data_IF_649847755587
#
_entry.id   IF_649847755587
#
_cell.length_a   1.000
_cell.length_b   1.000
_cell.length_c   1.000
_cell.angle_alpha   90.00
_cell.angle_beta   90.00
_cell.angle_gamma   90.00
#
_symmetry.space_group_name_H-M   'P 1'
#
loop_
_entity.id
_entity.type
_entity.pdbx_description
1 polymer ?
#
# COMPACT_ATOMS: atom_id res chain seq x y z
N UNK A 1 8.91 12.83 -25.24
CA UNK A 1 8.36 13.56 -23.63
C UNK A 1 7.03 12.52 -23.31
N UNK A 2 7.46 11.79 -22.18
CA UNK A 2 6.13 11.08 -21.46
C UNK A 2 4.73 11.89 -21.48
N UNK A 3 3.79 11.43 -21.83
CA UNK A 3 2.36 12.16 -22.18
C UNK A 3 1.93 12.12 -20.79
N UNK A 4 1.14 13.80 -19.90
CA UNK A 4 1.32 13.42 -18.79
C UNK A 4 -0.15 12.56 -18.47
N UNK A 5 -0.77 12.38 -19.58
CA UNK A 5 -1.24 11.02 -19.37
C UNK A 5 -1.27 9.55 -19.32
N UNK A 6 0.41 9.58 -19.80
CA UNK A 6 0.61 7.96 -19.27
C UNK A 6 1.39 8.22 -17.82
N UNK A 7 2.08 9.38 -17.53
CA UNK A 7 2.35 9.63 -16.48
C UNK A 7 0.99 9.27 -15.20
N UNK A 8 -0.10 9.69 -15.73
CA UNK A 8 -1.29 9.22 -14.56
C UNK A 8 -1.54 7.71 -14.77
N UNK A 9 -1.33 6.74 -15.76
CA UNK A 9 -1.72 5.83 -15.80
C UNK A 9 -1.12 5.11 -15.24
N UNK A 10 0.18 5.22 -15.04
CA UNK A 10 1.43 4.74 -14.30
C UNK A 10 0.95 4.87 -12.31
N UNK A 11 0.78 5.76 -12.35
CA UNK A 11 0.14 6.67 -11.12
C UNK A 11 -0.84 5.80 -10.85
N UNK A 12 -1.86 5.86 -11.56
CA UNK A 12 -2.67 5.05 -11.29
C UNK A 12 -2.61 3.08 -11.41
N UNK A 13 -1.84 2.67 -11.97
CA UNK A 13 -1.48 1.16 -11.82
C UNK A 13 -0.12 1.13 -10.85
N UNK A 14 0.46 2.09 -10.13
CA UNK A 14 1.28 2.01 -9.00
C UNK A 14 0.31 2.08 -7.50
N UNK A 15 -1.01 2.25 -7.72
CA UNK A 15 -2.39 2.10 -6.96
C UNK A 15 -2.40 0.29 -6.49
N UNK A 16 -2.68 0.07 -7.84
CA UNK A 16 -3.81 -0.85 -8.21
C UNK A 16 -2.75 -2.23 -8.12
N UNK A 17 -1.63 -2.29 -8.73
CA UNK A 17 -0.85 -3.44 -8.87
C UNK A 17 0.67 -2.39 -8.72
N UNK A 18 1.10 -2.43 -7.41
CA UNK A 18 2.45 -1.69 -7.22
C UNK A 18 3.38 -2.44 -7.15
N UNK A 19 3.65 -4.06 -6.97
CA UNK A 19 4.22 -4.78 -7.08
C UNK A 19 4.68 -4.86 -8.61
N UNK A 20 3.79 -4.69 -9.84
CA UNK A 20 4.43 -4.92 -10.96
C UNK A 20 4.24 -3.41 -11.92
N UNK A 21 4.03 -2.70 -11.06
CA UNK A 21 4.28 -1.56 -12.24
C UNK A 21 5.70 -1.01 -12.29
N UNK A 22 6.68 -1.10 -11.75
CA UNK A 22 8.03 -0.54 -11.92
C UNK A 22 8.92 -1.54 -12.56
N UNK A 23 8.67 -2.81 -12.80
CA UNK A 23 8.91 -3.77 -13.90
C UNK A 23 8.29 -3.21 -15.16
N UNK A 24 6.79 -2.98 -15.58
CA UNK A 24 6.52 -2.70 -16.71
C UNK A 24 6.87 -1.61 -17.06
N UNK A 25 7.10 -0.32 -16.40
CA UNK A 25 7.95 0.86 -16.34
C UNK A 25 8.97 0.72 -17.36
N UNK A 26 10.19 -0.14 -16.91
CA UNK A 26 11.02 -0.55 -17.23
C UNK A 26 11.47 -1.08 -18.24
N UNK A 27 10.48 -2.39 -18.56
CA UNK A 27 10.22 -2.79 -19.61
C UNK A 27 9.63 -1.97 -20.70
N UNK A 28 8.93 -0.72 -20.31
CA UNK A 28 8.63 0.59 -21.59
C UNK A 28 9.89 1.58 -21.73
N UNK A 29 10.84 1.22 -21.31
CA UNK A 29 11.94 1.84 -21.08
C UNK A 29 12.40 3.28 -20.69
N UNK A 30 11.16 2.92 -19.02
CA UNK A 30 11.54 4.23 -18.09
C UNK A 30 12.51 3.92 -17.59
N UNK A 31 13.18 5.36 -17.17
CA UNK A 31 14.83 5.60 -16.66
C UNK A 31 13.99 4.87 -15.36
N UNK A 32 15.21 4.52 -13.87
CA UNK A 32 15.43 4.52 -12.89
C UNK A 32 14.54 5.48 -11.87
N UNK A 33 15.10 6.74 -11.85
CA UNK A 33 14.45 7.46 -11.28
C UNK A 33 13.44 8.27 -11.88
N UNK A 34 12.42 8.18 -12.56
CA UNK A 34 11.30 8.41 -13.36
C UNK A 34 10.52 7.42 -12.95
N UNK A 35 10.51 5.68 -12.69
CA UNK A 35 9.98 5.11 -12.42
C UNK A 35 9.76 5.06 -10.71
N UNK A 36 10.75 5.04 -9.74
CA UNK A 36 10.70 6.09 -8.68
C UNK A 36 10.10 6.76 -8.40
N UNK A 37 9.81 8.46 -8.54
CA UNK A 37 9.57 9.22 -8.65
C UNK A 37 7.77 9.26 -9.04
N UNK A 38 7.26 8.28 -9.90
CA UNK A 38 6.35 8.30 -10.67
C UNK A 38 5.40 7.13 -9.36
N UNK A 39 5.78 5.99 -9.60
CA UNK A 39 5.95 4.97 -8.20
C UNK A 39 5.03 5.14 -7.01
N UNK A 40 6.22 5.98 -6.82
CA UNK A 40 6.51 6.58 -5.43
C UNK A 40 5.09 7.66 -4.97
N UNK A 41 5.04 8.92 -6.06
CA UNK A 41 3.37 9.45 -6.23
C UNK A 41 2.76 8.98 -6.22
N UNK A 42 2.31 8.03 -7.28
CA UNK A 42 1.55 7.12 -7.06
C UNK A 42 0.88 6.36 -5.63
N UNK A 43 1.86 5.62 -5.08
CA UNK A 43 1.58 5.06 -4.16
C UNK A 43 1.13 6.15 -2.81
N UNK A 44 1.84 7.83 -2.33
CA UNK A 44 1.46 8.37 -2.14
C UNK A 44 -0.37 8.93 -2.29
N UNK A 45 -0.54 9.22 -3.17
CA UNK A 45 -1.63 9.77 -3.12
C UNK A 45 -2.64 8.85 -2.81
N UNK A 46 -2.41 7.65 -3.49
CA UNK A 46 -3.18 5.95 -2.76
C UNK A 46 -3.51 6.04 -1.18
N UNK A 47 -2.24 6.24 -0.65
CA UNK A 47 -2.27 6.13 0.97
C UNK A 47 -3.14 6.71 1.66
N UNK A 48 -2.97 8.50 0.68
CA UNK A 48 -3.92 8.99 1.47
C UNK A 48 -5.43 8.87 1.13
N UNK A 49 -5.50 8.94 0.02
CA UNK A 49 -6.76 8.35 -0.44
C UNK A 49 -7.65 7.11 0.35
N UNK A 50 -6.48 6.07 0.50
CA UNK A 50 -7.60 4.69 0.83
C UNK A 50 -7.59 4.72 2.68
N UNK A 51 -6.63 5.28 2.84
CA UNK A 51 -5.97 5.57 4.27
C UNK A 51 -7.17 6.48 5.04
N UNK A 52 -7.08 7.55 4.61
CA UNK A 52 -8.25 8.59 5.23
C UNK A 52 -9.59 8.07 4.85
N UNK A 53 -10.28 7.71 3.70
CA UNK A 53 -11.47 6.94 3.68
C UNK A 53 -11.75 6.48 4.44
N UNK A 54 -10.44 5.40 4.44
CA UNK A 54 -10.77 3.71 5.11
C UNK A 54 -11.01 3.99 7.17
N UNK A 55 -10.34 4.79 7.43
CA UNK A 55 -10.16 5.69 9.15
C UNK A 55 -11.78 6.14 8.80
N UNK A 56 -12.58 7.45 7.68
CA UNK A 56 -13.55 7.63 7.99
C UNK A 56 -15.00 6.77 8.04
N UNK A 57 -14.83 5.39 7.16
CA UNK A 57 -15.66 4.80 7.12
C UNK A 57 -15.72 3.70 8.31
N UNK A 58 -14.96 3.89 8.43
CA UNK A 58 -14.33 2.82 9.88
C UNK A 58 -15.29 3.31 10.98
N UNK A 59 -14.88 4.34 11.66
CA UNK A 59 -15.96 5.69 12.30
C UNK A 59 -17.25 5.54 12.36
N UNK A 60 -17.49 6.39 10.81
CA UNK A 60 -19.26 6.49 10.62
C UNK A 60 -19.80 4.89 11.15
N UNK A 61 -18.99 3.27 10.55
CA UNK A 61 -20.38 2.67 10.95
C UNK A 61 -19.95 2.15 12.33
N UNK A 62 -18.78 2.08 12.64
CA UNK A 62 -19.08 2.06 14.47
C UNK A 62 -20.44 3.07 15.15
N UNK A 63 -19.97 4.21 14.39
CA UNK A 63 -21.09 5.62 15.23
C UNK A 63 -22.40 4.96 14.70
N UNK A 64 -22.53 4.31 13.59
CA UNK A 64 -23.85 3.97 12.66
C UNK A 64 -24.61 2.90 13.67
N UNK A 65 -23.80 1.90 13.88
CA UNK A 65 -24.59 0.40 14.93
C UNK A 65 -24.23 0.91 15.90
N UNK A 66 -24.33 1.79 16.90
CA UNK A 66 -23.54 2.09 18.05
C UNK A 66 -23.19 1.21 19.06
N UNK A 67 -22.07 1.10 18.33
CA UNK A 67 -21.09 -0.29 18.78
C UNK A 67 -20.42 0.23 20.16
N UNK A 68 -21.00 0.28 21.23
CA UNK A 68 -19.68 0.69 22.77
C UNK A 68 -19.55 0.06 23.30
N UNK A 69 -19.43 -1.38 22.42
CA UNK A 69 -18.49 -2.62 23.43
C UNK A 69 -17.66 -3.46 22.19
N UNK A 70 -16.72 -4.22 22.96
CA UNK A 70 -15.81 -5.44 22.03
C UNK A 70 -17.06 -6.49 21.33
N UNK A 71 -16.57 -5.81 19.94
CA UNK A 71 -17.00 -7.22 18.81
C UNK A 71 -16.60 -8.84 18.87
N UNK A 72 -18.31 -9.35 19.72
CA UNK A 72 -17.59 -10.96 19.36
C UNK A 72 -17.15 -11.69 18.25
N UNK A 73 -16.08 -12.51 18.78
CA UNK A 73 -15.35 -12.58 17.82
C UNK A 73 -16.03 -13.45 16.59
N UNK A 74 -16.41 -13.13 15.59
CA UNK A 74 -16.94 -13.85 14.69
C UNK A 74 -15.48 -14.70 13.79
N UNK A 75 -15.69 -15.85 13.73
CA UNK A 75 -14.25 -17.05 14.12
C UNK A 75 -14.94 -17.32 12.70
N UNK A 76 -13.93 -16.22 11.72
CA UNK A 76 -13.61 -17.25 9.98
C UNK A 76 -11.70 -17.48 10.13
N UNK A 77 -11.81 -18.62 9.35
CA UNK A 77 -10.23 -19.02 9.18
C UNK A 77 -9.41 -17.70 8.65
N UNK A 78 -9.80 -16.73 7.98
CA UNK A 78 -9.19 -15.93 7.17
C UNK A 78 -8.80 -14.72 8.51
N UNK A 79 -10.07 -14.48 9.45
CA UNK A 79 -9.53 -13.16 10.65
C UNK A 79 -8.90 -13.96 11.63
N UNK A 80 -8.77 -15.52 11.97
CA UNK A 80 -7.42 -16.18 12.57
C UNK A 80 -5.96 -15.84 11.99
N UNK A 81 -5.89 -15.91 10.80
CA UNK A 81 -5.15 -15.63 10.40
C UNK A 81 -3.93 -14.13 10.39
N UNK A 82 -5.15 -13.26 10.16
CA UNK A 82 -4.86 -11.90 10.24
C UNK A 82 -4.39 -11.63 11.94
N UNK A 83 -4.98 -12.18 12.93
CA UNK A 83 -4.69 -11.77 13.89
C UNK A 83 -3.55 -12.36 14.39
N UNK A 84 -2.90 -13.52 14.16
CA UNK A 84 -1.80 -14.54 13.97
C UNK A 84 -0.63 -13.84 13.13
N UNK A 85 -1.01 -13.66 12.30
CA UNK A 85 -0.01 -12.44 11.60
C UNK A 85 0.36 -10.99 12.04
N UNK A 86 -0.42 -10.47 12.72
CA UNK A 86 -0.39 -9.09 13.98
C UNK A 86 0.24 -9.51 14.95
N UNK A 87 -0.03 -10.75 15.82
CA UNK A 87 0.34 -11.31 17.08
C UNK A 87 2.05 -11.21 16.68
N UNK A 88 2.65 -11.91 15.87
CA UNK A 88 4.00 -11.85 15.28
C UNK A 88 4.54 -11.27 14.52
N UNK A 89 4.13 -10.38 13.75
CA UNK A 89 4.87 -9.52 13.47
C UNK A 89 4.64 -7.96 13.26
N UNK A 90 3.66 -7.75 14.01
CA UNK A 90 3.19 -6.18 14.80
C UNK A 90 2.85 -5.15 13.44
N UNK A 91 3.46 -3.60 12.88
CA UNK A 91 3.31 -2.96 12.02
C UNK A 91 4.57 -3.31 11.23
N UNK A 92 5.53 -3.91 11.73
CA UNK A 92 7.02 -4.32 10.62
C UNK A 92 6.46 -5.09 9.47
N UNK A 93 5.61 -6.30 10.27
CA UNK A 93 5.03 -7.38 9.23
C UNK A 93 3.91 -6.21 8.36
N UNK A 94 3.20 -5.74 8.52
CA UNK A 94 2.41 -5.12 7.44
C UNK A 94 3.36 -4.25 6.76
N UNK A 95 4.28 -3.10 6.99
CA UNK A 95 5.64 -2.55 5.83
C UNK A 95 6.19 -3.81 5.36
N UNK A 96 6.19 -5.10 5.97
CA UNK A 96 6.75 -5.98 5.41
C UNK A 96 6.35 -6.78 3.74
N UNK A 97 4.86 -6.70 4.23
CA UNK A 97 4.14 -7.11 2.97
C UNK A 97 3.15 -5.94 2.42
N UNK A 98 3.47 -4.88 2.96
CA UNK A 98 2.67 -3.63 1.85
C UNK A 98 3.05 -3.08 -0.11
N UNK A 99 4.20 -3.67 0.19
CA UNK A 99 4.92 -3.55 -1.32
C UNK A 99 4.73 -4.80 -1.88
N UNK A 100 4.37 -5.80 -1.61
CA UNK A 100 3.87 -7.11 -2.35
C UNK A 100 2.14 -7.05 -2.75
N UNK A 101 1.30 -5.96 -1.80
CA UNK A 101 0.21 -6.40 -1.78
C UNK A 101 -0.49 -4.91 -2.17
N UNK A 102 -1.40 -4.70 -2.94
CA UNK A 102 -1.26 -3.37 -3.55
C UNK A 102 -2.10 -1.97 -2.51
N UNK A 103 -1.74 -0.79 -2.72
CA UNK A 103 -1.78 0.10 -2.32
C UNK A 103 -3.32 0.25 -0.93
N UNK A 104 -4.61 0.06 -1.99
CA UNK A 104 -5.84 0.19 -0.99
C UNK A 104 -5.67 -0.87 -0.41
N UNK A 105 -5.13 -2.12 -0.12
CA UNK A 105 -5.28 -3.15 0.68
C UNK A 105 -4.54 -2.84 2.01
N UNK A 106 -3.21 -2.69 1.55
CA UNK A 106 -2.17 -2.06 2.61
C UNK A 106 -2.90 -0.90 3.73
N UNK A 107 -3.25 -0.17 2.85
CA UNK A 107 -4.25 1.47 3.55
C UNK A 107 -5.05 1.12 4.49
N UNK A 108 -5.63 0.39 3.60
CA UNK A 108 -7.33 0.06 4.86
C UNK A 108 -6.74 -0.99 5.39
N UNK A 109 -6.23 -1.65 5.50
CA UNK A 109 -5.32 -2.69 6.77
C UNK A 109 -4.64 -1.82 7.81
N UNK A 110 -3.85 -0.73 7.71
CA UNK A 110 -3.07 0.15 8.62
C UNK A 110 -4.49 0.91 9.10
N UNK A 111 -5.67 1.35 8.42
CA UNK A 111 -6.45 2.28 8.77
C UNK A 111 -7.43 1.23 9.71
N UNK A 112 -7.57 0.06 9.64
CA UNK A 112 -8.23 -1.04 10.50
C UNK A 112 -7.84 -1.08 11.46
N UNK A 113 -6.03 -1.47 11.45
CA UNK A 113 -5.49 -1.81 12.82
C UNK A 113 -4.83 -0.91 13.52
N UNK A 114 -4.37 0.49 12.76
CA UNK A 114 -3.61 1.25 13.42
C UNK A 114 -4.29 2.54 13.22
N UNK A 115 -5.37 3.19 12.84
CA UNK A 115 -6.11 4.39 12.62
C UNK A 115 -5.81 5.09 14.10
N UNK A 116 -5.78 4.52 15.07
CA UNK A 116 -5.24 5.71 16.63
C UNK A 116 -3.81 6.17 16.43
N UNK A 117 -3.02 5.93 15.60
CA UNK A 117 -1.30 6.20 15.16
C UNK A 117 -1.54 7.26 14.17
N UNK A 118 -1.22 8.13 14.56
CA UNK A 118 -1.49 9.25 13.56
C UNK A 118 -0.10 9.76 12.53
N UNK A 119 0.80 8.62 12.65
CA UNK A 119 2.16 8.27 12.25
C UNK A 119 1.93 7.53 11.42
N UNK A 120 1.05 6.81 11.26
CA UNK A 120 0.57 5.62 10.29
C UNK A 120 0.68 5.49 8.90
N UNK A 121 0.19 6.93 8.45
CA UNK A 121 -0.28 6.99 7.08
C UNK A 121 1.17 7.27 7.04
N UNK A 122 2.11 8.32 7.50
CA UNK A 122 3.58 8.50 7.38
C UNK A 122 4.56 7.50 6.91
N UNK A 123 4.68 6.60 8.01
CA UNK A 123 5.33 5.31 8.22
C UNK A 123 4.75 4.64 7.16
N UNK A 124 3.54 4.45 6.40
CA UNK A 124 3.25 3.33 5.66
C UNK A 124 4.04 3.90 4.25
N UNK A 125 3.65 5.25 3.90
CA UNK A 125 4.48 5.94 2.80
C UNK A 125 6.02 5.75 2.55
N UNK A 126 6.58 6.05 3.87
CA UNK A 126 7.73 6.06 3.69
C UNK A 126 8.41 4.23 3.11
N UNK A 127 7.48 3.14 3.66
CA UNK A 127 7.83 1.86 3.63
C UNK A 127 7.29 1.92 1.74
N UNK A 128 6.52 2.35 1.46
CA UNK A 128 6.19 2.34 -0.04
C UNK A 128 7.16 3.19 -0.85
N UNK A 129 8.06 3.96 -0.36
CA UNK A 129 8.75 4.39 -1.10
C UNK A 129 9.89 3.55 -1.23
N UNK A 130 10.46 3.05 0.10
CA UNK A 130 11.51 2.06 0.40
C UNK A 130 11.10 0.99 -0.96
N UNK A 131 9.96 0.66 -0.69
CA UNK A 131 9.07 -0.58 -1.84
C UNK A 131 9.69 -0.18 -3.25
N UNK A 132 9.49 1.11 -3.41
CA UNK A 132 9.78 1.68 -4.86
C UNK A 132 11.25 1.40 -5.53
N UNK A 133 12.03 1.96 -4.80
CA UNK A 133 13.53 1.93 -4.79
C UNK A 133 13.46 0.16 -4.86
N UNK A 134 13.67 -0.63 -3.84
CA UNK A 134 14.13 -2.29 -4.14
C UNK A 134 13.12 -2.70 -5.43
N UNK A 135 11.71 -2.36 -5.75
CA UNK A 135 11.50 -3.10 -6.79
C UNK A 135 11.67 -2.68 -8.15
N UNK A 136 12.55 -1.37 -8.23
CA UNK A 136 13.08 -0.52 -9.60
C UNK A 136 13.92 -1.60 -9.86
N UNK A 137 14.78 -1.41 -8.60
CA UNK A 137 16.40 -2.14 -8.23
C UNK A 137 15.89 -3.15 -9.50
N UNK A 138 15.57 -4.18 -8.08
CA UNK A 138 15.42 -5.50 -9.00
C UNK A 138 15.03 -5.83 -10.28
N UNK A 139 14.08 -4.92 -11.20
CA UNK A 139 13.20 -4.81 -12.16
C UNK A 139 14.92 -4.49 -13.06
N UNK A 140 15.10 -3.40 -12.81
CA UNK A 140 16.52 -2.96 -14.02
C UNK A 140 17.62 -4.13 -13.70
N UNK A 141 18.12 -5.16 -12.62
CA UNK A 141 19.14 -5.98 -12.65
C UNK A 141 18.40 -7.06 -13.62
N UNK A 142 16.72 -7.45 -13.31
CA UNK A 142 16.47 -8.59 -14.12
C UNK A 142 16.09 -8.11 -15.97
N UNK A 143 16.40 -7.09 -15.58
CA UNK A 143 16.81 -7.11 -17.35
C UNK A 143 18.21 -6.48 -18.01
N UNK A 144 18.86 -6.08 -17.22
CA UNK A 144 20.06 -6.45 -17.52
C UNK A 144 20.77 -7.76 -17.99
N UNK A 145 20.18 -8.94 -16.91
CA UNK A 145 20.60 -10.13 -17.23
C UNK A 145 19.93 -10.89 -18.36
N UNK A 146 18.49 -10.79 -19.17
CA UNK A 146 17.71 -10.98 -20.16
C UNK A 146 18.10 -10.30 -21.24
#
# INVERSE_FOLDING_TARGET
MPSILEILLWMFGAVVKFFVTPSLMIARGWGFWSTVIITSAGAAVGVWIFYFSGKWILKKWADFRGERGPKRPFFTPQRRRMVRFRRLYGMWGLLAVSGLISVPIASMLAAKYYQRDERMPWILLAAFVSWSFILTALSFWVIDIG
#
